data_IF_519730341356
#
_entry.id   IF_519730341356
#
_cell.length_a   1.000
_cell.length_b   1.000
_cell.length_c   1.000
_cell.angle_alpha   90.00
_cell.angle_beta   90.00
_cell.angle_gamma   90.00
#
_symmetry.space_group_name_H-M   'P 1'
#
loop_
_entity.id
_entity.type
_entity.pdbx_description
1 polymer ?
#
# COMPACT_ATOMS: atom_id res chain seq x y z
N UNK A 1 22.09 33.42 6.58
CA UNK A 1 22.55 32.23 5.88
C UNK A 1 21.48 31.09 6.42
N UNK A 2 20.95 30.79 4.91
CA UNK A 2 19.33 30.23 4.94
C UNK A 2 19.30 29.70 3.31
N UNK A 3 19.87 28.70 2.53
CA UNK A 3 20.04 28.41 1.61
C UNK A 3 20.54 26.98 1.52
N UNK A 4 20.47 26.18 3.27
CA UNK A 4 21.12 24.77 3.01
C UNK A 4 19.69 23.99 2.91
N UNK A 5 17.96 24.47 3.67
CA UNK A 5 17.33 23.44 3.74
C UNK A 5 16.01 23.68 2.60
N UNK A 6 16.52 24.16 1.28
CA UNK A 6 15.44 24.05 -0.11
C UNK A 6 16.05 22.83 -1.02
N UNK A 7 17.35 22.27 -0.60
CA UNK A 7 17.49 20.89 -1.64
C UNK A 7 17.38 19.84 -1.13
N UNK A 8 17.30 19.63 -0.37
CA UNK A 8 17.27 18.49 0.35
C UNK A 8 15.60 17.85 1.06
N UNK A 9 14.88 17.63 0.00
CA UNK A 9 13.83 16.86 0.39
C UNK A 9 14.64 15.26 0.57
N UNK A 10 15.10 15.40 2.00
CA UNK A 10 15.72 14.14 2.24
C UNK A 10 15.23 13.28 1.82
N UNK A 11 16.48 12.18 0.75
CA UNK A 11 15.67 10.37 1.00
C UNK A 11 15.16 10.16 1.91
N UNK A 12 14.59 10.04 2.87
CA UNK A 12 14.03 9.66 4.00
C UNK A 12 12.80 10.18 4.12
N UNK A 13 12.08 11.02 3.05
CA UNK A 13 10.65 11.37 2.99
C UNK A 13 10.12 10.81 1.78
N UNK A 14 10.91 10.03 1.02
CA UNK A 14 10.71 8.94 0.00
C UNK A 14 10.50 7.69 0.55
N UNK A 15 11.67 7.40 1.16
CA UNK A 15 11.68 6.14 1.90
C UNK A 15 10.31 5.80 2.62
N UNK A 16 9.97 6.94 3.54
CA UNK A 16 8.57 7.04 4.39
C UNK A 16 7.49 6.73 3.23
N UNK A 17 7.19 7.42 1.89
CA UNK A 17 6.03 7.01 1.09
C UNK A 17 6.20 5.17 1.06
N UNK A 18 7.16 4.94 0.57
CA UNK A 18 7.26 3.10 0.56
C UNK A 18 6.83 2.45 1.81
N UNK A 19 7.55 2.79 3.08
CA UNK A 19 7.20 2.57 4.00
C UNK A 19 5.66 2.46 4.40
N UNK A 20 5.05 3.95 4.35
CA UNK A 20 3.95 4.36 4.62
C UNK A 20 2.71 3.19 3.71
N UNK A 21 3.34 2.82 2.26
CA UNK A 21 2.34 2.11 1.45
C UNK A 21 2.49 0.45 2.04
N UNK A 22 3.28 -0.11 2.67
CA UNK A 22 3.64 -0.99 3.20
C UNK A 22 2.49 -1.03 4.73
N UNK A 23 3.22 -0.04 4.82
CA UNK A 23 2.29 0.51 6.61
C UNK A 23 0.53 0.75 5.95
N UNK A 24 0.25 1.17 5.56
CA UNK A 24 -1.44 0.78 4.88
C UNK A 24 -1.88 -0.48 4.46
N UNK A 25 -1.24 -0.88 3.37
CA UNK A 25 -1.63 -2.09 2.40
C UNK A 25 -1.84 -3.50 3.70
N UNK A 26 -0.53 -3.51 4.80
CA UNK A 26 -0.61 -4.53 5.73
C UNK A 26 -1.86 -4.88 6.33
N UNK A 27 -2.38 -3.70 7.17
CA UNK A 27 -3.25 -3.24 8.20
C UNK A 27 -4.65 -3.47 7.09
N UNK A 28 -4.62 -3.01 6.12
CA UNK A 28 -6.21 -3.22 5.40
C UNK A 28 -6.06 -4.51 4.88
N UNK A 29 -5.57 -5.03 4.65
CA UNK A 29 -5.62 -6.67 4.32
C UNK A 29 -5.98 -7.56 5.39
N UNK A 30 -5.09 -7.19 6.90
CA UNK A 30 -5.15 -8.31 7.65
C UNK A 30 -6.42 -7.58 8.55
N UNK A 31 -6.91 -6.54 8.17
CA UNK A 31 -8.57 -6.30 8.93
C UNK A 31 -9.54 -6.47 8.19
N UNK A 32 -9.42 -6.59 6.19
CA UNK A 32 -10.37 -7.40 5.82
C UNK A 32 -10.51 -8.82 5.88
N UNK A 33 -9.70 -9.19 6.04
CA UNK A 33 -9.31 -11.09 6.58
C UNK A 33 -9.87 -11.36 7.91
N UNK A 34 -9.60 -10.37 9.07
CA UNK A 34 -10.00 -10.52 10.34
C UNK A 34 -11.55 -10.53 9.96
N UNK A 35 -12.15 -9.62 9.01
CA UNK A 35 -13.40 -9.39 9.30
C UNK A 35 -14.12 -10.52 8.37
N UNK A 36 -13.37 -11.26 7.27
CA UNK A 36 -13.93 -11.91 6.50
C UNK A 36 -14.26 -13.37 7.57
N UNK A 37 -13.07 -13.82 8.26
CA UNK A 37 -13.25 -14.81 9.05
C UNK A 37 -14.18 -14.75 10.16
N UNK A 38 -14.82 -13.20 10.96
CA UNK A 38 -15.29 -13.08 11.48
C UNK A 38 -16.60 -13.57 11.66
N UNK A 39 -17.34 -12.72 10.14
CA UNK A 39 -18.50 -13.46 9.05
C UNK A 39 -18.68 -15.05 9.14
N UNK A 40 -17.72 -15.43 8.65
CA UNK A 40 -17.13 -16.83 8.13
C UNK A 40 -18.10 -17.68 9.94
N UNK A 41 -17.11 -17.14 10.91
CA UNK A 41 -16.97 -17.63 12.33
C UNK A 41 -18.66 -17.14 12.86
N UNK A 42 -19.44 -16.57 12.28
CA UNK A 42 -20.83 -16.13 12.56
C UNK A 42 -21.57 -17.04 12.15
N UNK A 43 -21.36 -17.07 10.94
CA UNK A 43 -22.77 -17.33 9.85
C UNK A 43 -22.39 -19.08 10.22
N UNK A 44 -21.37 -19.91 10.32
CA UNK A 44 -21.34 -21.32 10.98
C UNK A 44 -22.04 -21.32 12.35
N UNK A 45 -21.51 -20.62 13.06
CA UNK A 45 -22.40 -20.35 14.15
C UNK A 45 -23.92 -20.80 14.34
N UNK A 46 -24.29 -19.37 13.74
CA UNK A 46 -25.76 -19.38 13.66
C UNK A 46 -26.52 -20.10 13.13
N UNK A 47 -25.84 -21.09 12.12
CA UNK A 47 -25.86 -22.37 11.09
C UNK A 47 -26.36 -23.65 12.57
N UNK A 48 -25.25 -23.92 13.06
CA UNK A 48 -24.87 -24.59 13.66
C UNK A 48 -25.78 -24.53 14.77
N UNK A 49 -26.53 -23.85 15.20
CA UNK A 49 -27.56 -23.64 16.06
C UNK A 49 -28.80 -23.52 15.55
N UNK A 50 -28.86 -23.77 14.50
CA UNK A 50 -30.16 -23.60 13.82
C UNK A 50 -30.84 -22.71 13.93
N UNK A 51 -30.47 -20.72 14.07
CA UNK A 51 -30.98 -19.96 14.34
C UNK A 51 -31.35 -19.59 12.47
N UNK A 52 -30.54 -19.45 11.72
CA UNK A 52 -30.51 -19.07 9.96
C UNK A 52 -30.77 -20.88 9.63
N UNK A 53 -30.75 -20.59 8.50
CA UNK A 53 -31.03 -22.24 7.62
C UNK A 53 -29.97 -22.60 6.98
N UNK A 54 -29.53 -23.91 6.56
CA UNK A 54 -28.65 -24.23 6.07
C UNK A 54 -27.75 -24.23 4.60
N UNK A 55 -28.78 -22.87 3.85
CA UNK A 55 -28.85 -22.23 3.06
C UNK A 55 -28.13 -21.15 2.73
N UNK A 56 -29.11 -20.26 3.43
CA UNK A 56 -28.52 -18.90 3.68
C UNK A 56 -27.61 -19.10 4.67
N UNK A 57 -26.71 -19.78 5.96
CA UNK A 57 -26.12 -20.01 6.44
C UNK A 57 -24.64 -19.76 5.30
N UNK A 58 -24.63 -21.39 4.38
CA UNK A 58 -23.82 -21.30 3.37
C UNK A 58 -23.78 -20.34 2.58
N UNK A 59 -24.57 -19.52 1.75
CA UNK A 59 -24.89 -18.47 1.05
C UNK A 59 -23.66 -16.94 2.04
N UNK A 60 -23.90 -17.19 3.53
CA UNK A 60 -23.54 -15.93 4.01
C UNK A 60 -21.46 -15.95 3.82
N UNK A 61 -21.72 -17.19 3.72
CA UNK A 61 -20.01 -17.79 4.03
C UNK A 61 -19.47 -17.53 2.89
N UNK A 62 -20.01 -18.15 1.78
CA UNK A 62 -19.49 -17.83 0.55
C UNK A 62 -19.27 -16.56 0.33
N UNK A 63 -20.21 -15.47 -0.10
CA UNK A 63 -20.53 -14.46 -0.33
C UNK A 63 -19.33 -13.60 0.58
N UNK A 64 -18.97 -14.00 2.09
CA UNK A 64 -18.17 -13.55 2.38
C UNK A 64 -16.59 -14.12 2.07
N UNK A 65 -16.30 -14.90 1.64
CA UNK A 65 -15.64 -15.55 1.00
C UNK A 65 -14.73 -14.48 -0.24
N UNK A 66 -16.09 -14.89 -1.07
CA UNK A 66 -16.01 -13.55 -2.48
C UNK A 66 -15.55 -12.60 -1.93
N UNK A 67 -16.25 -11.31 -1.25
CA UNK A 67 -15.49 -10.21 -1.06
C UNK A 67 -14.42 -10.01 -0.28
N UNK A 68 -13.78 -11.00 0.48
CA UNK A 68 -12.56 -11.54 1.00
C UNK A 68 -11.57 -11.42 -0.23
N UNK A 69 -11.59 -12.10 -1.55
CA UNK A 69 -10.98 -12.38 -2.00
C UNK A 69 -10.87 -11.27 -3.30
N UNK A 70 -12.04 -10.40 -3.27
CA UNK A 70 -12.40 -9.01 -3.89
C UNK A 70 -11.61 -7.87 -3.48
N UNK A 71 -11.64 -7.93 -2.05
CA UNK A 71 -10.69 -6.82 -1.55
C UNK A 71 -9.12 -7.19 -1.37
N UNK A 72 -8.96 -8.49 -1.54
CA UNK A 72 -7.43 -8.69 -1.63
C UNK A 72 -6.73 -8.41 -3.21
N UNK A 73 -7.60 -8.67 -3.99
CA UNK A 73 -7.16 -8.29 -5.27
C UNK A 73 -7.01 -6.99 -5.49
N UNK A 74 -8.02 -5.87 -4.60
CA UNK A 74 -7.67 -4.54 -4.74
C UNK A 74 -6.67 -4.14 -4.32
N UNK A 75 -6.74 -4.47 -2.85
CA UNK A 75 -5.36 -3.95 -2.24
C UNK A 75 -4.43 -4.11 -2.57
N UNK A 76 -3.96 -5.32 -3.45
CA UNK A 76 -2.83 -6.09 -3.97
C UNK A 76 -2.37 -4.79 -5.37
N UNK A 77 -3.24 -4.14 -5.90
CA UNK A 77 -3.41 -3.70 -7.48
C UNK A 77 -3.16 -2.50 -7.15
N UNK A 78 -3.87 -2.18 -5.58
CA UNK A 78 -3.70 -0.67 -5.43
C UNK A 78 -1.96 -0.68 -4.79
N UNK A 79 -1.38 -1.11 -3.89
CA UNK A 79 -0.31 -1.22 -3.62
C UNK A 79 0.83 -1.46 -4.42
N UNK A 80 0.76 -2.17 -6.00
CA UNK A 80 1.48 -2.47 -6.94
C UNK A 80 1.87 -1.45 -7.63
N UNK A 81 0.57 -0.52 -8.08
CA UNK A 81 0.55 0.71 -8.44
C UNK A 81 0.82 2.25 -7.98
N UNK A 82 0.61 1.86 -6.70
CA UNK A 82 1.43 2.85 -5.76
C UNK A 82 2.83 2.23 -5.61
N UNK A 83 3.68 1.88 -5.80
CA UNK A 83 5.00 1.34 -5.65
C UNK A 83 5.49 1.44 -6.97
N UNK A 84 4.95 1.46 -7.73
CA UNK A 84 4.94 1.92 -9.09
C UNK A 84 5.53 3.61 -9.62
N UNK A 85 4.28 4.35 -8.60
CA UNK A 85 4.35 6.04 -8.71
C UNK A 85 5.53 6.39 -7.81
N UNK A 86 5.66 5.92 -6.98
CA UNK A 86 6.86 5.86 -6.12
C UNK A 86 8.09 5.57 -6.50
N UNK A 87 8.56 4.36 -7.40
CA UNK A 87 9.85 3.93 -7.80
C UNK A 87 10.09 5.25 -9.20
N UNK A 88 8.92 5.97 -10.01
CA UNK A 88 9.05 7.06 -10.73
C UNK A 88 9.67 7.88 -10.20
N UNK A 89 8.58 8.50 -9.80
CA UNK A 89 9.38 9.34 -8.51
C UNK A 89 10.62 9.45 -8.25
N UNK A 90 11.23 8.12 -7.75
CA UNK A 90 12.41 8.14 -7.20
C UNK A 90 13.47 8.54 -8.42
N UNK A 91 12.90 7.53 -9.53
CA UNK A 91 13.85 7.57 -10.67
C UNK A 91 14.18 9.53 -11.28
N UNK A 92 13.21 10.27 -11.48
CA UNK A 92 12.91 11.35 -11.80
C UNK A 92 13.82 12.34 -10.76
N UNK A 93 13.67 12.80 -9.74
CA UNK A 93 14.75 13.11 -8.30
C UNK A 93 16.01 12.42 -8.95
N UNK A 94 16.48 11.25 -8.78
CA UNK A 94 18.02 10.65 -9.08
C UNK A 94 18.48 11.33 -10.72
N UNK A 95 17.38 11.59 -11.83
CA UNK A 95 17.97 11.93 -12.54
C UNK A 95 18.32 13.68 -12.48
N UNK A 96 17.30 14.22 -11.72
CA UNK A 96 17.62 15.24 -11.42
C UNK A 96 18.79 16.19 -10.70
N UNK A 97 18.97 15.11 -9.80
CA UNK A 97 20.06 15.40 -8.97
C UNK A 97 21.78 15.09 -9.67
N UNK A 98 21.74 13.96 -10.21
CA UNK A 98 22.93 13.84 -11.35
C UNK A 98 23.31 14.72 -12.35
N UNK A 99 21.96 15.33 -12.55
CA UNK A 99 21.96 16.57 -13.82
C UNK A 99 22.91 17.86 -13.03
N UNK A 100 22.30 18.24 -11.63
CA UNK A 100 22.76 19.02 -11.02
C UNK A 100 23.86 18.49 -10.69
N UNK A 101 24.43 17.68 -10.26
CA UNK A 101 26.18 17.26 -9.90
C UNK A 101 27.00 17.46 -10.94
N UNK A 102 26.29 17.23 -12.01
CA UNK A 102 27.09 17.07 -13.68
C UNK A 102 27.28 18.37 -13.48
N UNK A 103 26.37 19.27 -13.38
CA UNK A 103 26.16 21.08 -13.94
C UNK A 103 27.64 21.59 -12.89
N UNK A 104 27.45 21.23 -11.71
CA UNK A 104 28.75 21.90 -10.39
C UNK A 104 29.99 21.56 -11.00
N UNK A 105 29.80 20.40 -10.91
CA UNK A 105 31.46 19.97 -11.61
C UNK A 105 31.94 20.16 -12.51
N UNK A 106 30.84 20.65 -13.79
CA UNK A 106 31.70 21.44 -14.47
C UNK A 106 31.85 22.74 -14.65
N UNK A 107 31.50 23.51 -13.54
CA UNK A 107 31.57 25.07 -12.74
C UNK A 107 32.88 24.77 -12.27
N UNK A 108 32.92 24.00 -11.56
CA UNK A 108 34.48 23.49 -10.41
C UNK A 108 35.30 23.34 -11.19
N UNK A 109 35.24 22.70 -11.91
CA UNK A 109 36.36 22.56 -13.58
C UNK A 109 37.04 23.68 -14.11
N UNK A 110 35.88 24.85 -14.73
CA UNK A 110 36.42 26.33 -15.00
C UNK A 110 36.78 27.29 -14.49
N UNK A 111 37.22 26.92 -12.89
CA UNK A 111 37.66 28.34 -11.97
C UNK A 111 39.17 27.38 -12.41
#
# INVERSE_FOLDING_TARGET
MQVLTQQGVKLHEMVHQREDLYAIYDPLSNLSDRERNRIVAAASYLKSQKWIDEEEGKKAIELAKEMGELRHAHFLELRDRKSEEAEKAMKEIDEAVAAWKEKWKKELENE
#
